data_IF_197896982838
#
_entry.id   IF_197896982838
#
_cell.length_a   1.000
_cell.length_b   1.000
_cell.length_c   1.000
_cell.angle_alpha   90.00
_cell.angle_beta   90.00
_cell.angle_gamma   90.00
#
_symmetry.space_group_name_H-M   'P 1'
#
loop_
_entity.id
_entity.type
_entity.pdbx_description
1 polymer ?
#
# COMPACT_ATOMS: atom_id res chain seq x y z
N UNK A 1 15.95 21.21 -0.13
CA UNK A 1 16.04 19.66 0.54
C UNK A 1 14.69 19.01 0.58
N UNK A 2 14.48 18.30 -0.41
CA UNK A 2 12.60 17.66 -0.07
C UNK A 2 12.80 17.07 1.54
N UNK A 3 11.83 17.16 2.29
CA UNK A 3 11.59 16.58 3.16
C UNK A 3 10.95 15.04 2.90
N UNK A 4 12.54 14.44 3.01
CA UNK A 4 12.08 12.63 3.22
C UNK A 4 10.98 12.75 3.82
N UNK A 5 8.97 12.11 3.36
CA UNK A 5 8.71 11.79 3.94
C UNK A 5 9.01 10.51 4.38
N UNK A 6 9.36 9.98 5.24
CA UNK A 6 9.14 8.52 5.86
C UNK A 6 7.68 7.81 5.04
N UNK A 7 7.82 7.41 4.05
CA UNK A 7 6.99 6.41 3.51
C UNK A 7 7.05 4.86 4.62
N UNK A 8 6.23 4.31 4.61
CA UNK A 8 6.04 2.92 4.74
C UNK A 8 6.39 2.11 3.39
N UNK A 9 7.00 1.34 3.60
CA UNK A 9 7.32 -0.23 2.69
C UNK A 9 6.22 -0.79 1.75
N UNK A 10 5.28 -0.84 2.88
CA UNK A 10 3.93 -1.46 2.26
C UNK A 10 3.28 -0.71 1.50
N UNK A 11 3.39 0.51 1.55
CA UNK A 11 2.73 1.79 0.83
C UNK A 11 3.23 1.41 -0.61
N UNK A 12 4.71 2.06 -0.24
CA UNK A 12 5.26 1.84 -2.26
C UNK A 12 4.81 0.70 -2.62
N UNK A 13 4.91 -0.62 -1.98
CA UNK A 13 5.04 -1.93 -2.43
C UNK A 13 3.15 -1.48 -2.65
N UNK A 14 2.22 -1.28 -2.52
CA UNK A 14 0.80 -1.32 -2.92
C UNK A 14 0.77 -0.07 -3.79
N UNK A 15 1.08 1.09 -4.20
CA UNK A 15 1.29 2.30 -5.29
C UNK A 15 1.84 0.96 -6.65
N UNK A 16 2.77 0.44 -6.50
CA UNK A 16 3.82 -0.23 -7.45
C UNK A 16 2.52 -1.14 -7.61
N UNK A 17 2.15 -1.81 -7.47
CA UNK A 17 0.79 -3.25 -7.14
C UNK A 17 -0.24 -2.46 -8.26
N UNK A 18 -0.83 -1.43 -7.52
CA UNK A 18 -2.05 -0.53 -8.62
C UNK A 18 -1.59 -0.27 -9.63
N UNK A 19 -0.04 0.37 -9.94
CA UNK A 19 0.28 0.51 -11.37
C UNK A 19 0.35 -0.75 -12.38
N UNK A 20 0.40 -2.08 -11.87
CA UNK A 20 0.54 -3.10 -12.36
C UNK A 20 -0.73 -3.56 -13.00
N UNK A 21 -2.31 -3.14 -12.37
CA UNK A 21 -3.14 -3.18 -12.71
C UNK A 21 -3.80 -4.83 -12.33
N UNK A 22 -2.79 -5.68 -11.88
CA UNK A 22 -3.00 -7.39 -11.68
C UNK A 22 -3.56 -7.57 -10.79
N UNK A 23 -4.58 -6.75 -9.97
CA UNK A 23 -5.15 -6.78 -9.23
C UNK A 23 -5.99 -5.57 -8.24
N UNK A 24 -7.12 -5.20 -7.81
CA UNK A 24 -7.86 -4.61 -7.89
C UNK A 24 -7.72 -4.20 -6.10
N UNK A 25 -7.45 -2.80 -5.45
CA UNK A 25 -6.56 -2.65 -4.33
C UNK A 25 -7.57 -2.97 -2.58
N UNK A 26 -8.80 -4.01 -3.24
CA UNK A 26 -8.99 -4.71 -2.31
C UNK A 26 -8.68 -6.25 -2.01
N UNK A 27 -8.39 -6.80 -3.03
CA UNK A 27 -8.08 -8.05 -3.34
C UNK A 27 -6.05 -7.89 -3.11
N UNK A 28 -5.40 -7.27 -2.53
CA UNK A 28 -4.43 -6.64 -2.40
C UNK A 28 -3.23 -7.00 -1.57
N UNK A 29 -4.48 -7.64 -0.72
CA UNK A 29 -3.62 -8.57 1.00
C UNK A 29 -2.83 -9.83 0.66
N UNK A 30 -3.23 -10.69 -0.05
CA UNK A 30 -2.51 -11.70 0.08
C UNK A 30 -1.16 -11.12 -0.70
N UNK A 31 -0.78 -10.23 -1.49
CA UNK A 31 0.30 -9.57 -1.86
C UNK A 31 1.23 -8.95 -0.56
N UNK A 32 0.92 -8.36 0.37
CA UNK A 32 1.69 -8.51 1.01
C UNK A 32 1.70 -9.21 2.03
N UNK A 33 1.04 -10.27 2.23
CA UNK A 33 1.68 -11.28 3.20
C UNK A 33 2.38 -12.47 2.53
N UNK A 34 2.57 -12.39 1.75
CA UNK A 34 3.88 -12.98 0.54
C UNK A 34 4.94 -12.08 1.02
N UNK A 35 5.14 -10.84 0.63
CA UNK A 35 5.91 -10.11 0.26
C UNK A 35 6.72 -9.68 1.69
N UNK A 36 6.04 -9.67 2.75
CA UNK A 36 5.95 -8.84 4.03
C UNK A 36 5.92 -9.88 5.15
N UNK A 37 5.95 -11.06 4.66
CA UNK A 37 5.42 -12.32 5.60
C UNK A 37 4.28 -11.82 6.84
N UNK A 38 3.22 -11.30 6.22
CA UNK A 38 2.40 -10.63 7.45
C UNK A 38 1.33 -11.71 7.73
N UNK A 39 0.41 -11.87 8.44
CA UNK A 39 -0.73 -12.57 8.90
C UNK A 39 -1.76 -12.29 8.11
N UNK A 40 -2.77 -12.73 7.56
CA UNK A 40 -4.05 -12.14 6.86
C UNK A 40 -4.75 -11.13 7.44
N UNK A 41 -4.53 -11.00 8.78
CA UNK A 41 -5.16 -9.95 9.76
C UNK A 41 -4.58 -8.71 9.13
N UNK A 42 -3.14 -8.68 9.32
CA UNK A 42 -2.15 -7.12 9.36
C UNK A 42 -2.21 -6.66 8.04
N UNK A 43 -1.93 -7.83 6.96
CA UNK A 43 -2.06 -7.39 5.70
C UNK A 43 -3.59 -6.68 5.34
N UNK A 44 -4.57 -7.19 5.73
CA UNK A 44 -5.92 -6.73 5.20
C UNK A 44 -6.10 -4.67 6.15
N UNK A 45 -5.07 -4.90 7.12
CA UNK A 45 -5.28 -3.78 8.17
C UNK A 45 -4.24 -2.82 7.29
N UNK A 46 -3.43 -3.17 6.65
CA UNK A 46 -2.35 -2.42 5.93
C UNK A 46 -2.99 -1.97 4.64
N UNK A 47 -3.71 -2.36 4.07
CA UNK A 47 -4.24 -2.35 2.88
C UNK A 47 -5.09 -1.31 2.97
N UNK A 48 -6.22 -0.99 4.75
CA UNK A 48 -7.02 -0.25 4.45
C UNK A 48 -6.55 0.75 5.05
N UNK A 49 -5.67 0.94 5.88
CA UNK A 49 -4.71 2.08 6.04
C UNK A 49 -3.71 2.66 5.12
N UNK A 50 -3.89 2.07 4.01
CA UNK A 50 -2.82 2.30 2.67
C UNK A 50 -4.54 3.26 2.10
N UNK A 51 -5.65 3.14 1.63
CA UNK A 51 -6.67 3.39 1.14
C UNK A 51 -6.95 4.99 2.00
N UNK A 52 -6.56 4.60 3.33
CA UNK A 52 -7.34 5.98 3.76
C UNK A 52 -6.48 7.54 3.85
N UNK A 53 -4.97 6.53 3.24
CA UNK A 53 -3.73 7.50 2.76
C UNK A 53 -3.83 8.35 2.17
N UNK A 54 -3.95 7.41 1.10
CA UNK A 54 -4.84 7.72 -0.15
C UNK A 54 -5.79 8.81 -0.25
N UNK A 55 -6.82 8.46 0.32
CA UNK A 55 -8.03 9.11 0.20
C UNK A 55 -7.68 10.61 0.95
N UNK A 56 -7.06 10.49 2.15
CA UNK A 56 -6.70 11.77 2.54
C UNK A 56 -5.75 12.73 1.86
N UNK A 57 -4.96 11.89 0.77
CA UNK A 57 -4.48 13.14 -0.69
C UNK A 57 -4.20 11.64 -1.26
N UNK A 58 -4.51 11.73 -2.19
CA UNK A 58 -4.36 11.22 -3.78
C UNK A 58 -2.84 11.82 -4.41
N UNK A 59 -2.46 12.25 -4.08
CA UNK A 59 -1.49 12.69 -4.38
C UNK A 59 0.04 11.08 -3.56
N UNK A 60 -0.11 10.94 -3.16
CA UNK A 60 0.36 9.83 -2.41
C UNK A 60 0.62 8.48 -3.23
N UNK A 61 0.04 7.91 -4.00
CA UNK A 61 -0.27 7.27 -4.69
C UNK A 61 1.07 7.17 -5.88
N UNK A 62 1.22 9.12 -6.36
CA UNK A 62 2.93 8.73 -7.14
C UNK A 62 4.03 9.27 -6.31
N UNK A 63 4.16 8.43 -4.70
CA UNK A 63 4.98 8.76 -4.33
C UNK A 63 5.90 7.11 -4.27
#
# INVERSE_FOLDING_TARGET
MAKTKNVRDEFLFLNGLRYTGAVNMFGAAPYLEHEFELTSREARRIVAEWMAWVSENPANVEL
#
